data_IF_385665617422
#
_entry.id   IF_385665617422
#
_cell.length_a   1.000
_cell.length_b   1.000
_cell.length_c   1.000
_cell.angle_alpha   90.00
_cell.angle_beta   90.00
_cell.angle_gamma   90.00
#
_symmetry.space_group_name_H-M   'P 1'
#
loop_
_entity.id
_entity.type
_entity.pdbx_description
1 polymer ?
#
# COMPACT_ATOMS: atom_id res chain seq x y z
N UNK A 1 12.41 27.21 -14.42
CA UNK A 1 11.40 26.86 -14.91
C UNK A 1 10.81 25.74 -14.12
N UNK A 2 9.58 26.14 -13.29
CA UNK A 2 8.75 25.81 -12.44
C UNK A 2 8.62 24.49 -12.48
N UNK A 3 8.72 23.57 -11.02
CA UNK A 3 9.38 22.19 -10.77
C UNK A 3 7.92 21.80 -9.97
N UNK A 4 6.98 20.90 -10.45
CA UNK A 4 6.22 20.28 -9.72
C UNK A 4 6.40 19.07 -9.52
N UNK A 5 7.03 18.66 -7.98
CA UNK A 5 6.97 16.99 -7.77
C UNK A 5 5.95 15.96 -7.05
N UNK A 6 5.42 15.63 -7.60
CA UNK A 6 4.33 14.29 -6.60
C UNK A 6 5.05 13.18 -6.14
N UNK A 7 4.92 13.00 -4.87
CA UNK A 7 5.81 12.18 -3.68
C UNK A 7 4.81 11.19 -3.92
N UNK A 8 5.02 9.92 -4.10
CA UNK A 8 4.30 8.64 -3.71
C UNK A 8 4.77 7.97 -2.63
N UNK A 9 6.02 8.07 -2.32
CA UNK A 9 6.70 7.38 -1.21
C UNK A 9 7.71 8.12 -0.45
N UNK A 10 8.87 7.79 0.49
CA UNK A 10 9.43 8.65 1.49
C UNK A 10 11.17 8.71 0.84
N UNK A 11 11.19 7.86 -0.49
CA UNK A 11 12.42 7.84 -1.15
C UNK A 11 13.27 9.60 -1.53
N UNK A 12 12.37 9.94 -1.87
CA UNK A 12 13.10 11.30 -2.21
C UNK A 12 14.13 11.92 -0.80
N UNK A 13 13.13 11.60 0.54
CA UNK A 13 14.34 12.47 1.64
C UNK A 13 14.77 10.93 2.61
N UNK A 14 14.96 10.01 2.05
CA UNK A 14 15.62 9.02 3.05
C UNK A 14 16.65 8.56 2.18
N UNK A 15 17.86 7.78 2.40
CA UNK A 15 18.96 7.44 1.52
C UNK A 15 18.83 6.04 0.82
N UNK A 16 17.84 5.57 1.24
CA UNK A 16 17.45 4.28 0.62
C UNK A 16 16.26 3.51 0.55
N UNK A 17 15.45 3.50 1.35
CA UNK A 17 14.26 2.88 1.70
C UNK A 17 13.16 4.00 1.25
N UNK A 18 11.84 3.41 0.77
CA UNK A 18 10.79 3.83 -0.02
C UNK A 18 9.79 3.58 1.50
N UNK A 19 10.20 2.67 3.02
CA UNK A 19 9.12 2.75 3.59
C UNK A 19 10.10 2.74 4.84
N UNK A 20 9.76 3.05 6.23
CA UNK A 20 10.74 2.90 7.10
C UNK A 20 9.73 3.22 8.70
N UNK A 21 8.73 3.71 8.76
CA UNK A 21 8.08 3.18 10.01
C UNK A 21 7.31 2.25 10.31
N UNK A 22 7.66 0.82 9.49
CA UNK A 22 7.02 -0.86 9.98
C UNK A 22 7.88 -0.86 10.71
N UNK A 23 9.79 -0.68 10.87
CA UNK A 23 10.87 -0.68 11.30
C UNK A 23 11.33 -0.06 12.24
N UNK A 24 10.34 1.20 12.31
CA UNK A 24 11.02 2.20 13.41
C UNK A 24 12.26 2.89 13.21
N UNK A 25 12.72 3.35 11.93
CA UNK A 25 13.52 4.01 11.34
C UNK A 25 13.74 5.85 11.70
N UNK A 26 14.17 6.05 12.19
CA UNK A 26 14.51 7.92 12.18
C UNK A 26 15.42 8.63 11.69
N UNK A 27 16.99 7.25 11.03
CA UNK A 27 17.48 8.25 10.17
C UNK A 27 17.75 9.15 9.57
N UNK A 28 16.45 9.26 8.76
CA UNK A 28 16.58 9.90 7.79
C UNK A 28 16.42 11.01 7.87
N UNK A 29 15.82 11.65 9.25
CA UNK A 29 15.87 12.78 9.86
C UNK A 29 17.21 14.01 9.79
N UNK A 30 17.70 12.74 10.17
CA UNK A 30 19.57 13.54 10.69
C UNK A 30 21.15 13.58 9.58
N UNK A 31 20.64 12.12 9.17
CA UNK A 31 21.39 11.44 7.83
C UNK A 31 21.32 10.03 7.97
N UNK A 32 21.03 9.28 6.71
CA UNK A 32 21.11 7.97 6.57
C UNK A 32 22.21 7.36 6.54
N UNK A 33 22.77 6.38 7.89
CA UNK A 33 23.59 5.58 7.39
C UNK A 33 23.44 4.40 7.88
N UNK A 34 24.21 2.87 7.62
CA UNK A 34 23.81 1.50 7.78
C UNK A 34 22.45 1.04 8.16
N UNK A 35 21.22 1.24 6.67
CA UNK A 35 19.85 0.74 6.29
C UNK A 35 20.08 -0.51 7.22
N UNK A 36 18.86 -0.49 7.82
CA UNK A 36 18.19 -1.22 8.40
C UNK A 36 17.69 -2.30 7.01
N UNK A 37 17.10 -1.60 6.16
CA UNK A 37 16.36 -1.66 4.89
C UNK A 37 16.90 -2.17 3.54
N UNK A 38 18.53 -2.21 3.66
CA UNK A 38 19.51 -2.38 2.67
C UNK A 38 18.77 -3.91 1.71
N UNK A 39 18.21 -4.51 1.77
CA UNK A 39 18.08 -5.94 1.15
C UNK A 39 16.56 -5.70 1.07
N UNK A 40 15.42 -4.78 1.33
CA UNK A 40 14.07 -4.19 1.30
C UNK A 40 14.23 -3.48 -0.09
N UNK A 41 13.34 -3.29 -0.69
CA UNK A 41 12.86 -2.49 -1.98
C UNK A 41 12.98 -0.91 -2.09
N UNK A 42 14.47 -0.55 -2.08
CA UNK A 42 15.02 -0.58 -3.57
C UNK A 42 16.07 -1.59 -3.27
N UNK A 43 16.14 -2.66 -3.56
CA UNK A 43 17.19 -3.73 -3.31
C UNK A 43 19.05 -3.24 -3.66
N UNK A 44 19.55 -3.34 -2.47
CA UNK A 44 20.82 -3.16 -2.59
C UNK A 44 21.79 -4.35 -2.02
N UNK A 45 22.02 -4.93 -2.93
CA UNK A 45 22.58 -6.39 -2.56
C UNK A 45 24.18 -6.57 -1.94
N UNK A 46 24.92 -5.55 -2.34
CA UNK A 46 26.40 -5.47 -1.99
C UNK A 46 26.80 -4.54 -1.13
N UNK A 47 26.55 -3.36 -1.78
CA UNK A 47 27.00 -2.34 -0.82
C UNK A 47 25.76 -1.70 0.01
N UNK A 48 26.00 -0.93 1.19
CA UNK A 48 25.13 -0.20 1.44
C UNK A 48 25.50 1.48 1.12
N UNK A 49 24.95 2.08 0.45
CA UNK A 49 25.01 3.81 -0.21
C UNK A 49 24.40 4.56 0.50
N UNK A 50 23.29 4.17 1.00
CA UNK A 50 22.62 5.07 1.84
C UNK A 50 23.05 6.51 2.86
N UNK A 51 24.36 6.27 3.22
CA UNK A 51 24.93 7.72 4.13
C UNK A 51 24.87 9.02 2.45
N UNK A 52 26.03 8.09 1.20
CA UNK A 52 25.83 8.83 0.15
C UNK A 52 24.64 9.22 -0.45
N UNK A 53 23.94 8.16 -0.75
CA UNK A 53 22.93 8.66 -1.21
C UNK A 53 22.50 9.79 -0.74
N UNK A 54 21.92 9.96 0.58
CA UNK A 54 21.27 10.66 1.42
C UNK A 54 21.96 12.23 1.42
N UNK A 55 23.47 12.05 1.24
CA UNK A 55 24.60 13.39 1.14
C UNK A 55 23.91 13.97 -0.35
N UNK A 56 23.86 13.11 -1.26
CA UNK A 56 23.82 13.86 -3.09
C UNK A 56 22.10 13.96 -3.09
N UNK A 57 21.36 12.99 -2.31
CA UNK A 57 19.93 13.81 -2.75
C UNK A 57 19.89 15.03 -1.64
N UNK A 58 20.28 15.32 -0.62
CA UNK A 58 20.03 16.68 -0.31
C UNK A 58 21.03 18.02 -0.60
N UNK A 59 21.97 17.63 -1.41
CA UNK A 59 22.76 18.64 -2.15
C UNK A 59 22.18 18.84 -3.51
N UNK A 60 21.55 17.55 -4.21
CA UNK A 60 20.88 18.17 -5.40
C UNK A 60 19.59 18.59 -5.51
N UNK A 61 18.66 18.00 -4.27
CA UNK A 61 17.33 17.96 -4.05
C UNK A 61 17.09 19.72 -3.59
N UNK A 62 18.43 20.09 -2.33
CA UNK A 62 17.42 21.24 -2.17
C UNK A 62 18.29 22.44 -2.65
N UNK A 63 19.44 22.03 -3.63
CA UNK A 63 19.68 23.59 -4.90
C UNK A 63 18.52 23.66 -5.99
N UNK A 64 17.31 22.98 -6.20
CA UNK A 64 16.33 22.93 -7.18
C UNK A 64 15.61 24.38 -6.73
N UNK A 65 16.24 25.27 -7.76
CA UNK A 65 14.66 26.78 -7.44
C UNK A 65 13.47 26.31 -7.88
N UNK A 66 12.65 27.30 -7.80
CA UNK A 66 11.14 26.87 -7.85
C UNK A 66 10.49 25.88 -7.75
N UNK A 67 10.64 24.70 -6.51
CA UNK A 67 10.45 23.80 -6.55
C UNK A 67 9.11 23.24 -5.42
N UNK A 68 7.84 23.71 -5.98
CA UNK A 68 6.75 22.95 -5.18
C UNK A 68 6.68 21.13 -4.87
N UNK A 69 6.41 21.04 -3.52
CA UNK A 69 6.31 19.34 -3.55
C UNK A 69 4.66 19.19 -3.46
N UNK A 70 4.56 17.70 -3.82
CA UNK A 70 2.99 17.47 -3.70
C UNK A 70 3.25 16.07 -3.08
N UNK A 71 2.98 15.92 -1.52
CA UNK A 71 2.67 14.67 -0.97
C UNK A 71 1.01 14.46 -1.31
N UNK A 72 1.15 12.66 -1.46
CA UNK A 72 -0.22 12.15 -1.92
C UNK A 72 -1.21 12.00 -0.47
N UNK A 73 -0.73 12.31 0.56
CA UNK A 73 -1.12 12.35 1.99
C UNK A 73 -0.62 13.60 2.88
N UNK A 74 -1.96 13.96 3.89
CA UNK A 74 -1.15 14.86 4.98
C UNK A 74 0.20 14.24 5.72
N UNK A 75 -0.21 12.77 5.69
CA UNK A 75 0.81 12.06 6.70
C UNK A 75 2.68 12.07 6.12
N UNK A 76 2.21 12.33 4.80
CA UNK A 76 3.58 12.25 3.95
C UNK A 76 4.04 14.01 4.06
N UNK A 77 3.74 14.40 3.95
CA UNK A 77 3.31 16.11 4.00
C UNK A 77 3.91 16.35 5.36
N UNK A 78 3.10 15.70 6.37
CA UNK A 78 4.24 15.87 7.88
C UNK A 78 5.71 15.55 7.68
N UNK A 79 5.68 13.85 7.00
CA UNK A 79 7.18 13.84 7.08
C UNK A 79 8.15 14.53 6.30
N UNK A 80 7.61 14.72 5.27
CA UNK A 80 8.81 16.60 4.56
C UNK A 80 8.74 17.61 5.32
N UNK A 81 8.26 18.14 6.35
CA UNK A 81 8.37 19.21 7.45
C UNK A 81 9.30 18.56 8.38
N UNK A 82 9.48 17.39 8.31
CA UNK A 82 10.76 17.14 9.11
C UNK A 82 11.83 16.35 8.56
N UNK A 83 12.13 16.44 6.92
CA UNK A 83 12.98 16.27 6.02
C UNK A 83 13.63 17.46 5.93
N UNK A 84 15.23 16.92 5.23
CA UNK A 84 16.06 18.15 4.49
C UNK A 84 15.15 19.02 3.58
N UNK A 85 14.14 18.76 2.90
CA UNK A 85 12.89 19.21 1.67
C UNK A 85 12.23 20.37 2.73
N UNK A 86 12.03 20.58 3.82
CA UNK A 86 10.99 21.56 5.12
C UNK A 86 11.27 23.00 4.50
N UNK A 87 12.24 23.23 3.63
CA UNK A 87 11.92 24.53 3.53
C UNK A 87 11.08 24.79 2.00
N UNK A 88 10.82 24.00 1.56
CA UNK A 88 10.00 23.41 -0.17
C UNK A 88 8.58 24.04 0.02
N UNK A 89 7.91 24.91 -0.73
CA UNK A 89 6.36 25.12 -0.49
C UNK A 89 5.77 23.47 -0.90
N UNK A 90 4.67 23.12 -0.03
CA UNK A 90 4.20 21.56 0.13
C UNK A 90 2.91 21.85 0.07
N UNK A 91 2.28 21.06 -1.33
CA UNK A 91 0.88 21.20 -1.36
C UNK A 91 0.25 19.72 -1.70
N UNK A 92 -0.36 19.48 -0.47
CA UNK A 92 -1.05 18.05 -0.49
C UNK A 92 -2.03 18.37 -1.68
N UNK A 93 -1.84 16.86 -2.48
CA UNK A 93 -3.38 16.57 -3.50
C UNK A 93 -3.20 15.13 -3.20
N UNK A 94 -4.57 14.58 -3.36
CA UNK A 94 -4.64 13.35 -2.64
C UNK A 94 -4.63 12.61 -4.12
N UNK A 95 -4.66 11.29 -4.33
CA UNK A 95 -4.53 10.42 -5.40
C UNK A 95 -6.22 9.94 -5.07
N UNK A 96 -6.34 9.94 -7.30
CA UNK A 96 -7.52 9.59 -7.17
C UNK A 96 -7.63 8.10 -7.96
N UNK A 97 -8.94 7.86 -7.91
CA UNK A 97 -9.53 6.39 -8.56
C UNK A 97 -10.52 6.74 -9.53
N UNK A 98 -10.19 5.58 -10.60
CA UNK A 98 -11.38 6.05 -11.92
C UNK A 98 -12.48 5.44 -11.90
N UNK A 99 -13.87 5.87 -11.59
CA UNK A 99 -14.74 5.59 -11.28
C UNK A 99 -15.44 4.95 -12.41
N UNK A 100 -14.79 5.13 -13.97
CA UNK A 100 -15.35 4.88 -14.85
C UNK A 100 -14.98 3.30 -14.97
N UNK A 101 -13.93 2.84 -13.96
CA UNK A 101 -13.56 1.22 -14.12
C UNK A 101 -13.92 1.03 -12.43
N UNK A 102 -14.06 1.73 -11.28
CA UNK A 102 -14.39 1.32 -9.83
C UNK A 102 -15.74 1.82 -9.81
N UNK A 103 -16.41 0.94 -10.36
CA UNK A 103 -17.90 1.55 -9.55
C UNK A 103 -18.71 0.20 -9.33
N UNK A 104 -19.79 -0.16 -8.60
CA UNK A 104 -20.71 -1.32 -8.31
C UNK A 104 -21.09 -1.78 -9.57
N UNK A 105 -20.45 -3.03 -9.44
CA UNK A 105 -20.66 -4.64 -10.65
C UNK A 105 -21.94 -5.38 -10.30
N UNK A 106 -22.82 -5.56 -11.57
CA UNK A 106 -23.93 -6.09 -11.21
C UNK A 106 -23.94 -7.95 -10.97
N UNK A 107 -23.00 -8.48 -11.38
CA UNK A 107 -23.04 -9.96 -11.70
C UNK A 107 -21.96 -10.86 -10.23
N UNK A 108 -22.23 -10.47 -9.43
CA UNK A 108 -22.01 -10.93 -8.17
C UNK A 108 -21.98 -12.26 -8.01
N UNK A 109 -22.84 -12.86 -8.02
CA UNK A 109 -23.12 -14.35 -8.12
C UNK A 109 -22.71 -15.20 -9.03
N UNK A 110 -22.55 -14.28 -10.16
CA UNK A 110 -21.34 -15.22 -10.73
C UNK A 110 -20.04 -15.76 -10.37
N UNK A 111 -19.23 -14.88 -9.81
CA UNK A 111 -17.79 -14.74 -9.70
C UNK A 111 -17.60 -15.12 -8.27
N UNK A 112 -18.55 -15.34 -7.21
CA UNK A 112 -18.64 -15.97 -6.12
C UNK A 112 -18.42 -17.50 -6.64
N UNK A 113 -19.30 -18.28 -7.57
CA UNK A 113 -19.57 -19.03 -8.16
C UNK A 113 -18.31 -19.99 -8.65
N UNK A 114 -17.90 -18.95 -9.70
CA UNK A 114 -16.46 -18.94 -10.24
C UNK A 114 -15.48 -19.49 -8.96
N UNK A 115 -15.14 -18.98 -8.07
CA UNK A 115 -14.23 -18.82 -7.43
C UNK A 115 -14.97 -19.75 -5.88
N UNK A 116 -15.33 -20.71 -6.03
CA UNK A 116 -16.18 -21.68 -5.08
C UNK A 116 -16.60 -20.63 -3.70
N UNK A 117 -16.74 -19.94 -3.76
CA UNK A 117 -17.20 -19.21 -2.49
C UNK A 117 -18.82 -19.27 -2.37
N UNK A 118 -18.84 -19.71 -0.96
CA UNK A 118 -20.54 -20.43 -0.58
C UNK A 118 -20.83 -19.84 0.89
N UNK A 119 -20.14 -18.98 1.12
CA UNK A 119 -20.09 -18.38 3.06
C UNK A 119 -20.75 -17.36 2.42
N UNK A 120 -21.76 -17.32 3.67
CA UNK A 120 -22.76 -15.75 3.42
C UNK A 120 -21.67 -14.62 3.48
N UNK A 121 -20.68 -14.08 4.07
CA UNK A 121 -19.81 -13.40 4.13
C UNK A 121 -18.32 -13.13 3.28
N UNK A 122 -18.07 -12.41 2.39
CA UNK A 122 -17.14 -12.24 2.29
C UNK A 122 -16.12 -11.10 2.13
N UNK A 123 -14.67 -11.42 2.72
CA UNK A 123 -13.62 -10.57 2.70
C UNK A 123 -12.78 -10.64 1.78
N UNK A 124 -12.50 -9.84 1.51
CA UNK A 124 -11.45 -9.40 0.38
C UNK A 124 -10.15 -8.40 0.78
N UNK A 125 -8.50 -9.24 0.49
CA UNK A 125 -7.61 -8.39 0.69
C UNK A 125 -6.80 -8.27 -0.57
N UNK A 126 -5.86 -6.68 -1.08
CA UNK A 126 -5.35 -6.88 -2.44
C UNK A 126 -4.14 -6.16 -1.57
N UNK A 127 -2.97 -6.84 -2.86
CA UNK A 127 -2.06 -6.33 -2.56
C UNK A 127 -1.16 -6.35 -3.77
N UNK A 128 -0.79 -6.19 -4.40
CA UNK A 128 0.50 -5.92 -5.65
C UNK A 128 1.83 -7.21 -5.07
N UNK A 129 1.91 -6.98 -4.27
CA UNK A 129 2.95 -7.88 -3.64
C UNK A 129 2.66 -7.63 -2.20
N UNK A 130 2.74 -9.21 -1.57
CA UNK A 130 2.54 -9.60 0.21
C UNK A 130 3.74 -9.52 0.32
N UNK A 131 3.92 -8.99 1.03
CA UNK A 131 5.12 -8.43 2.43
C UNK A 131 4.58 -8.80 3.89
N UNK A 132 5.64 -8.69 4.75
CA UNK A 132 5.48 -8.65 6.29
C UNK A 132 4.41 -7.30 6.41
N UNK A 133 5.17 -6.47 6.19
CA UNK A 133 4.45 -4.97 5.76
C UNK A 133 2.99 -5.23 5.54
N UNK A 134 2.38 -5.81 4.35
CA UNK A 134 1.31 -6.08 3.85
C UNK A 134 0.15 -6.76 4.56
N UNK A 135 1.10 -7.42 5.51
CA UNK A 135 -0.37 -7.88 6.92
C UNK A 135 -0.79 -9.89 6.43
N UNK A 136 -0.14 -10.02 5.19
CA UNK A 136 -0.74 -11.31 5.26
C UNK A 136 -0.78 -12.14 6.40
N UNK A 137 0.45 -12.30 7.21
CA UNK A 137 0.13 -12.90 8.79
C UNK A 137 -1.38 -12.23 9.67
N UNK A 138 -1.53 -11.55 9.16
CA UNK A 138 -2.75 -10.56 9.87
C UNK A 138 -4.23 -11.34 9.71
N UNK A 139 -4.24 -11.61 8.77
CA UNK A 139 -5.43 -12.43 7.20
C UNK A 139 -5.10 -13.87 8.05
N UNK A 140 -4.24 -14.41 8.22
CA UNK A 140 -4.01 -15.81 8.56
C UNK A 140 -4.51 -16.29 10.01
N UNK A 141 -3.95 -15.37 11.01
CA UNK A 141 -4.60 -14.90 12.00
C UNK A 141 -6.08 -14.65 12.28
N UNK A 142 -6.85 -13.59 11.40
CA UNK A 142 -7.74 -13.40 11.19
C UNK A 142 -8.85 -14.68 10.96
N UNK A 143 -7.98 -15.04 10.10
CA UNK A 143 -8.71 -16.85 9.79
C UNK A 143 -9.36 -17.60 10.73
N UNK A 144 -8.05 -17.69 11.91
CA UNK A 144 -8.62 -18.36 13.10
C UNK A 144 -9.30 -18.29 13.61
N UNK A 145 -9.99 -16.80 14.01
CA UNK A 145 -11.21 -16.01 14.91
C UNK A 145 -12.38 -16.09 13.98
N UNK A 146 -12.62 -16.20 13.02
CA UNK A 146 -14.13 -16.77 12.14
C UNK A 146 -14.22 -17.75 11.95
N UNK A 147 -15.72 -17.90 11.67
CA UNK A 147 -16.01 -19.64 11.33
C UNK A 147 -15.96 -19.17 9.89
N UNK A 148 -15.49 -20.58 9.60
CA UNK A 148 -15.33 -21.10 8.27
C UNK A 148 -16.74 -21.06 7.10
N UNK A 149 -17.61 -21.69 8.34
CA UNK A 149 -18.79 -21.78 7.47
C UNK A 149 -19.55 -20.23 7.18
N UNK A 150 -19.32 -19.18 7.66
CA UNK A 150 -19.97 -17.89 7.39
C UNK A 150 -19.35 -17.00 6.57
N UNK A 151 -17.49 -17.02 6.65
CA UNK A 151 -16.98 -16.04 6.29
C UNK A 151 -15.84 -16.92 5.37
N UNK A 152 -15.72 -16.68 3.80
CA UNK A 152 -14.92 -16.93 3.23
C UNK A 152 -13.85 -15.61 3.35
N UNK A 153 -12.61 -15.97 2.72
CA UNK A 153 -11.53 -14.65 2.80
C UNK A 153 -10.90 -15.03 1.17
N UNK A 154 -10.99 -13.75 0.46
CA UNK A 154 -10.38 -14.05 -1.00
C UNK A 154 -9.16 -13.29 -0.97
N UNK A 155 -7.89 -13.09 -1.34
CA UNK A 155 -6.70 -12.58 -1.04
C UNK A 155 -5.82 -12.52 -2.79
N UNK A 156 -5.81 -11.16 -3.44
CA UNK A 156 -5.46 -11.26 -4.45
C UNK A 156 -4.11 -10.52 -4.69
N UNK A 157 -2.85 -11.05 -5.41
CA UNK A 157 -1.35 -10.62 -5.90
C UNK A 157 -0.94 -11.90 -5.00
N UNK A 158 -1.09 -12.46 -4.39
CA UNK A 158 -0.31 -13.65 -4.00
C UNK A 158 0.54 -14.51 -5.03
N UNK A 159 2.06 -14.55 -4.43
CA UNK A 159 2.66 -15.95 -5.48
C UNK A 159 2.38 -16.98 -5.54
N UNK A 160 2.82 -18.22 -5.99
CA UNK A 160 2.39 -19.43 -6.63
C UNK A 160 2.92 -20.28 -4.60
N UNK A 161 3.88 -20.10 -4.06
CA UNK A 161 4.37 -20.37 -3.12
C UNK A 161 3.36 -20.09 -1.73
N UNK A 162 3.04 -18.44 -1.48
CA UNK A 162 2.16 -17.81 -0.74
C UNK A 162 0.58 -18.75 -1.02
N UNK A 163 0.36 -18.75 -1.97
CA UNK A 163 -1.06 -19.76 -2.15
C UNK A 163 -0.76 -21.03 -1.82
N UNK A 164 -0.05 -22.03 -1.68
CA UNK A 164 0.27 -23.15 -1.56
C UNK A 164 0.32 -23.15 0.14
N UNK A 165 0.77 -22.10 0.84
CA UNK A 165 0.79 -22.35 2.29
C UNK A 165 -0.30 -21.71 2.76
N UNK A 166 -1.21 -21.01 2.03
CA UNK A 166 -2.51 -20.71 3.24
C UNK A 166 -3.16 -21.57 3.94
N UNK A 167 -4.11 -21.61 5.16
CA UNK A 167 -4.70 -22.20 5.59
C UNK A 167 -6.29 -22.46 4.74
N UNK A 168 -7.02 -23.21 5.17
CA UNK A 168 -8.04 -23.75 4.84
C UNK A 168 -9.31 -22.44 5.20
N UNK A 169 -10.12 -22.15 3.89
CA UNK A 169 -10.81 -20.58 3.95
C UNK A 169 -10.02 -19.48 3.45
N UNK A 170 -9.12 -19.86 3.31
CA UNK A 170 -9.00 -18.70 2.52
C UNK A 170 -8.50 -19.34 0.75
N UNK A 171 -9.29 -18.01 0.14
CA UNK A 171 -9.03 -18.19 -1.34
C UNK A 171 -8.07 -17.56 -1.81
N UNK A 172 -6.93 -18.14 -2.48
CA UNK A 172 -5.41 -17.46 -2.60
C UNK A 172 -5.67 -16.95 -4.89
N UNK A 173 -5.32 -15.98 -4.40
CA UNK A 173 -5.71 -15.11 -6.45
C UNK A 173 -4.07 -14.86 -6.51
N UNK A 174 -3.51 -15.50 -7.53
CA UNK A 174 -2.25 -14.65 -8.06
C UNK A 174 -2.06 -13.37 -8.81
N UNK A 175 -3.28 -13.01 -9.42
CA UNK A 175 -3.45 -11.43 -9.86
C UNK A 175 -5.29 -11.52 -10.71
N UNK A 176 -5.61 -10.69 -10.93
CA UNK A 176 -6.93 -10.43 -11.79
C UNK A 176 -6.15 -10.05 -13.64
N UNK A 177 -7.35 -10.68 -14.13
CA UNK A 177 -6.70 -10.59 -15.72
C UNK A 177 -7.22 -9.41 -16.49
N UNK A 178 -8.02 -8.42 -15.76
CA UNK A 178 -8.15 -6.84 -15.95
C UNK A 178 -8.69 -6.03 -14.83
N UNK A 179 -8.20 -4.72 -14.61
CA UNK A 179 -8.86 -3.91 -13.64
C UNK A 179 -10.19 -4.17 -13.47
N UNK A 180 -10.65 -4.66 -14.53
CA UNK A 180 -12.63 -4.59 -14.51
C UNK A 180 -12.90 -5.82 -13.84
N UNK A 181 -12.22 -7.00 -13.96
CA UNK A 181 -12.17 -8.68 -12.69
C UNK A 181 -11.73 -7.97 -11.47
N UNK A 182 -11.05 -6.80 -11.43
CA UNK A 182 -10.89 -6.58 -9.76
C UNK A 182 -11.78 -5.66 -9.36
N UNK A 183 -12.26 -4.64 -10.03
CA UNK A 183 -13.68 -4.14 -9.57
C UNK A 183 -14.79 -5.17 -9.57
N UNK A 184 -15.31 -6.42 -9.91
CA UNK A 184 -16.05 -7.24 -9.53
C UNK A 184 -15.96 -7.77 -8.11
N UNK A 185 -14.38 -7.99 -8.11
CA UNK A 185 -14.58 -8.84 -7.10
C UNK A 185 -14.34 -7.57 -5.32
N UNK A 186 -14.00 -6.26 -5.92
CA UNK A 186 -14.27 -5.49 -4.90
C UNK A 186 -15.88 -5.48 -4.58
N UNK A 187 -16.77 -5.27 -5.72
CA UNK A 187 -18.13 -5.32 -5.68
C UNK A 187 -19.07 -6.65 -4.87
N UNK A 188 -18.70 -7.79 -5.19
CA UNK A 188 -18.74 -8.81 -4.43
C UNK A 188 -18.76 -9.00 -3.08
N UNK A 189 -17.70 -8.47 -2.73
CA UNK A 189 -17.08 -8.37 -1.21
C UNK A 189 -17.86 -7.73 -0.46
N UNK A 190 -18.05 -7.85 1.10
CA UNK A 190 -18.79 -7.66 2.17
C UNK A 190 -18.07 -6.55 2.50
N UNK A 191 -16.94 -6.90 2.89
CA UNK A 191 -15.58 -5.57 3.05
C UNK A 191 -14.02 -6.17 2.84
N UNK A 192 -13.56 -5.35 2.22
CA UNK A 192 -11.89 -5.07 1.80
C UNK A 192 -11.07 -4.22 3.00
N UNK A 193 -10.23 -5.57 3.35
CA UNK A 193 -9.35 -5.39 4.76
C UNK A 193 -8.20 -5.29 4.21
N UNK A 194 -7.78 -3.98 4.58
CA UNK A 194 -6.24 -3.43 4.22
C UNK A 194 -5.55 -3.39 5.36
N UNK A 195 -4.76 -4.41 6.27
CA UNK A 195 -4.00 -4.86 7.28
C UNK A 195 -2.65 -4.35 7.22
N UNK A 196 -2.59 -3.38 6.26
CA UNK A 196 -1.05 -2.46 6.25
C UNK A 196 -0.39 -1.80 7.38
N UNK A 197 0.93 -2.62 7.64
CA UNK A 197 1.50 -1.80 9.10
C UNK A 197 2.20 -0.37 8.72
N UNK A 198 1.94 -0.43 7.30
CA UNK A 198 3.07 1.18 6.77
C UNK A 198 2.10 1.81 4.73
N UNK A 199 1.32 2.76 4.88
CA UNK A 199 1.13 3.10 3.43
C UNK A 199 1.31 4.36 3.16
N UNK A 200 1.34 5.10 2.29
CA UNK A 200 1.39 6.66 1.75
C UNK A 200 -0.24 6.63 1.74
N UNK A 201 -0.43 6.48 0.81
CA UNK A 201 -2.08 6.79 0.53
C UNK A 201 -2.74 5.49 -0.18
N UNK A 202 -3.05 4.23 0.15
CA UNK A 202 -3.77 3.27 -0.74
C UNK A 202 -4.75 3.29 -1.42
N UNK A 203 -4.63 3.51 -2.72
CA UNK A 203 -5.73 3.33 -3.55
C UNK A 203 -6.52 2.21 -3.84
N UNK A 204 -6.36 1.26 -3.38
CA UNK A 204 -7.14 -0.13 -2.73
C UNK A 204 -8.17 0.16 -1.84
N UNK A 205 -7.81 1.13 -1.01
CA UNK A 205 -8.64 1.46 -0.31
C UNK A 205 -9.97 2.38 -1.17
N UNK A 206 -9.51 3.53 -2.03
CA UNK A 206 -10.25 4.11 -2.86
C UNK A 206 -11.02 3.10 -4.09
N UNK A 207 -10.38 2.18 -4.99
CA UNK A 207 -11.15 1.98 -5.42
C UNK A 207 -11.86 0.93 -4.60
N UNK A 208 -11.88 0.01 -3.42
CA UNK A 208 -13.31 -0.40 -2.65
C UNK A 208 -14.38 0.50 -2.50
N UNK A 209 -13.91 1.77 -1.93
CA UNK A 209 -15.01 2.71 -1.62
C UNK A 209 -15.58 2.56 -3.01
N UNK A 210 -15.24 2.84 -3.94
CA UNK A 210 -15.83 3.35 -5.62
C UNK A 210 -16.50 2.34 -5.73
N UNK A 211 -16.23 1.03 -5.54
CA UNK A 211 -17.38 -0.16 -5.95
C UNK A 211 -18.14 -0.51 -4.70
N UNK A 212 -18.80 0.27 -4.32
CA UNK A 212 -19.45 0.53 -2.90
C UNK A 212 -19.30 -0.32 -1.48
N UNK A 213 -17.70 -1.05 -1.31
CA UNK A 213 -16.92 -2.24 -0.43
C UNK A 213 -16.80 -1.35 0.74
N UNK A 214 -17.23 -1.32 1.98
CA UNK A 214 -16.55 -0.94 3.16
C UNK A 214 -14.88 -1.21 3.27
N UNK A 215 -14.43 -0.27 4.00
CA UNK A 215 -12.90 -0.56 4.22
C UNK A 215 -12.49 -0.97 5.42
N UNK A 216 -11.97 -1.80 6.17
CA UNK A 216 -11.24 -2.15 7.03
C UNK A 216 -9.85 -1.88 6.95
N UNK A 217 -8.88 -0.85 7.99
CA UNK A 217 -7.07 -0.88 7.88
C UNK A 217 -7.07 0.00 9.15
N UNK A 218 -5.86 -0.10 9.35
CA UNK A 218 -5.40 0.12 10.33
C UNK A 218 -4.86 1.50 10.47
N UNK A 219 -5.06 1.96 11.78
CA UNK A 219 -4.86 4.12 11.80
C UNK A 219 -3.14 3.56 11.55
N UNK A 220 -2.41 3.77 10.42
CA UNK A 220 -1.26 3.72 10.00
C UNK A 220 -0.99 4.85 8.81
N UNK A 221 0.44 5.77 8.85
CA UNK A 221 0.53 6.63 7.48
C UNK A 221 -0.91 6.78 7.03
N UNK A 222 -0.42 7.10 6.00
CA UNK A 222 -2.20 7.78 5.23
C UNK A 222 -3.20 6.81 4.72
N UNK A 223 -3.00 5.47 5.19
CA UNK A 223 -4.08 4.62 5.12
C UNK A 223 -5.71 4.86 5.45
N UNK A 224 -5.49 5.62 6.46
CA UNK A 224 -7.12 6.67 7.00
C UNK A 224 -7.37 7.99 6.15
N UNK A 225 -6.73 8.09 5.10
CA UNK A 225 -7.19 9.22 4.85
C UNK A 225 -7.52 9.20 3.43
N UNK A 226 -7.41 7.78 3.02
CA UNK A 226 -8.05 7.41 1.60
C UNK A 226 -9.22 6.71 1.48
#
# INVERSE_FOLDING_TARGET
IPIVWTLHDCWTFTGHCAHFIFIGCDKWKVGCKHCPQKLSYPTSWLCDRSHRNYKIKKMVYTSIPNLILVPVSDWLAGLLRFSFMKEYSIRRIYNGVDLMTFSPQGNTLQLRRRIGVIQRYMLIGVASVWSARKGLADFVALRRKLSIQEYAMVLIGLTQKQIQELPQGIVGISRTNSVKELAEYYSVANVFVNPTWEDNFPTTNLEALACDTPVITYQTGGSIEA
#
